data_IF_542583762062
#
_entry.id   IF_542583762062
#
_cell.length_a   1.000
_cell.length_b   1.000
_cell.length_c   1.000
_cell.angle_alpha   90.00
_cell.angle_beta   90.00
_cell.angle_gamma   90.00
#
_symmetry.space_group_name_H-M   'P 1'
#
loop_
_entity.id
_entity.type
_entity.pdbx_description
1 polymer ?
#
# COMPACT_ATOMS: atom_id res chain seq x y z
N UNK A 1 18.29 -13.90 39.70
CA UNK A 1 18.46 -14.60 38.77
C UNK A 1 17.55 -15.93 38.41
N UNK A 2 16.83 -16.06 39.29
CA UNK A 2 15.87 -17.32 38.92
C UNK A 2 14.54 -16.85 37.94
N UNK A 3 14.17 -15.18 38.38
CA UNK A 3 13.24 -14.85 37.61
C UNK A 3 13.44 -14.43 36.50
N UNK A 4 15.42 -14.42 35.97
CA UNK A 4 16.10 -14.08 34.74
C UNK A 4 15.83 -15.35 33.53
N UNK A 5 16.01 -16.12 34.58
CA UNK A 5 16.10 -17.76 33.99
C UNK A 5 14.24 -18.11 33.58
N UNK A 6 13.45 -17.82 34.54
CA UNK A 6 11.90 -18.14 34.23
C UNK A 6 11.68 -17.34 33.20
N UNK A 7 11.89 -16.08 33.17
CA UNK A 7 11.70 -15.03 31.61
C UNK A 7 12.37 -15.34 30.43
N UNK A 8 13.46 -16.24 30.44
CA UNK A 8 14.26 -16.57 28.99
C UNK A 8 13.50 -17.43 28.65
N UNK A 9 12.88 -18.48 29.70
CA UNK A 9 12.31 -19.90 28.98
C UNK A 9 10.88 -19.59 28.35
N UNK A 10 10.31 -18.34 29.16
CA UNK A 10 8.82 -17.81 29.00
C UNK A 10 8.81 -17.57 27.26
N UNK A 11 9.87 -16.35 27.16
CA UNK A 11 10.39 -15.71 26.07
C UNK A 11 10.56 -16.75 24.58
N UNK A 12 10.86 -17.87 25.39
CA UNK A 12 11.64 -19.04 24.10
C UNK A 12 10.25 -19.59 24.07
N UNK A 13 9.84 -20.01 24.93
CA UNK A 13 8.66 -20.99 24.47
C UNK A 13 7.25 -19.96 24.12
N UNK A 14 6.71 -19.49 25.21
CA UNK A 14 5.71 -18.77 24.51
C UNK A 14 5.84 -17.35 24.22
N UNK A 15 6.57 -16.83 24.41
CA UNK A 15 7.08 -15.67 22.79
C UNK A 15 7.20 -15.99 21.64
N UNK A 16 7.83 -17.14 21.85
CA UNK A 16 8.72 -17.43 20.49
C UNK A 16 7.12 -18.10 19.63
N UNK A 17 6.60 -19.04 20.54
CA UNK A 17 5.44 -19.59 19.88
C UNK A 17 3.91 -18.33 19.26
N UNK A 18 4.07 -17.36 19.53
CA UNK A 18 3.05 -16.27 19.42
C UNK A 18 3.99 -15.36 18.07
N UNK A 19 5.08 -14.81 18.40
CA UNK A 19 6.21 -14.11 17.66
C UNK A 19 6.27 -14.80 16.04
N UNK A 20 6.90 -15.85 16.18
CA UNK A 20 7.14 -16.44 14.76
C UNK A 20 5.73 -16.96 14.14
N UNK A 21 4.50 -16.99 14.23
CA UNK A 21 3.33 -17.54 13.73
C UNK A 21 2.49 -16.05 13.14
N UNK A 22 2.83 -14.76 13.93
CA UNK A 22 2.51 -13.02 13.75
C UNK A 22 3.36 -12.72 12.93
N UNK A 23 5.12 -13.05 12.78
CA UNK A 23 5.95 -12.38 12.32
C UNK A 23 5.54 -13.08 10.72
N UNK A 24 5.27 -14.36 10.74
CA UNK A 24 4.94 -14.71 9.39
C UNK A 24 3.37 -14.56 8.52
N UNK A 25 2.30 -14.21 9.83
CA UNK A 25 1.11 -13.43 8.98
C UNK A 25 1.36 -12.62 8.62
N UNK A 26 1.93 -11.64 8.85
CA UNK A 26 2.61 -9.97 8.58
C UNK A 26 3.38 -10.53 7.15
N UNK A 27 4.07 -11.11 7.01
CA UNK A 27 4.31 -11.53 5.57
C UNK A 27 3.80 -11.91 4.81
N UNK A 28 2.68 -12.99 4.95
CA UNK A 28 1.40 -13.08 4.25
C UNK A 28 0.41 -12.25 4.39
N UNK A 29 0.12 -11.56 5.02
CA UNK A 29 -0.48 -10.71 4.59
C UNK A 29 0.46 -9.43 3.78
N UNK A 30 1.29 -8.97 4.10
CA UNK A 30 2.15 -7.70 3.25
C UNK A 30 1.77 -8.66 1.74
N UNK A 31 2.06 -9.82 1.42
CA UNK A 31 2.25 -10.77 0.36
C UNK A 31 0.67 -10.40 -0.71
N UNK A 32 -0.52 -10.87 0.24
CA UNK A 32 -1.68 -10.64 -0.11
C UNK A 32 -2.72 -8.96 -0.02
N UNK A 33 -1.51 -8.11 -0.01
CA UNK A 33 -1.84 -6.69 -0.34
C UNK A 33 -1.86 -6.75 -2.07
N UNK A 34 -0.71 -6.88 -2.45
CA UNK A 34 -0.27 -6.36 -3.85
C UNK A 34 -1.64 -6.72 -4.79
N UNK A 35 -2.14 -8.25 -4.93
CA UNK A 35 -2.97 -8.60 -5.79
C UNK A 35 -4.26 -8.39 -5.28
N UNK A 36 -4.59 -8.57 -4.19
CA UNK A 36 -6.55 -7.52 -3.58
C UNK A 36 -6.03 -6.04 -3.89
N UNK A 37 -4.92 -5.33 -4.00
CA UNK A 37 -5.19 -3.63 -4.44
C UNK A 37 -5.32 -3.71 -6.50
N UNK A 38 -4.33 -4.99 -6.79
CA UNK A 38 -4.87 -5.21 -8.37
C UNK A 38 -5.81 -5.27 -8.61
N UNK A 39 -6.59 -6.91 -7.82
CA UNK A 39 -7.81 -7.24 -8.39
C UNK A 39 -8.80 -5.68 -8.20
N UNK A 40 -9.03 -5.48 -6.92
CA UNK A 40 -10.00 -3.95 -6.71
C UNK A 40 -9.70 -2.70 -7.74
N UNK A 41 -8.38 -2.44 -7.64
CA UNK A 41 -7.70 -1.39 -8.97
C UNK A 41 -8.34 -1.98 -10.48
N UNK A 42 -8.50 -3.01 -10.55
CA UNK A 42 -8.75 -3.45 -11.66
C UNK A 42 -10.23 -3.86 -12.26
N UNK A 43 -11.19 -3.94 -11.05
CA UNK A 43 -12.66 -3.99 -10.95
C UNK A 43 -13.48 -2.71 -11.77
N UNK A 44 -12.39 -2.05 -12.47
CA UNK A 44 -13.34 -0.64 -13.01
C UNK A 44 -14.56 -1.32 -14.02
N UNK A 45 -15.32 -0.42 -13.60
CA UNK A 45 -16.36 -0.43 -14.62
C UNK A 45 -16.04 0.77 -16.32
N UNK A 46 -16.36 -0.34 -17.27
CA UNK A 46 -15.94 0.62 -18.71
C UNK A 46 -16.51 2.13 -18.47
N UNK A 47 -16.10 3.03 -18.27
CA UNK A 47 -16.50 4.51 -18.30
C UNK A 47 -16.81 5.43 -16.61
N UNK A 48 -15.86 4.49 -15.74
CA UNK A 48 -15.68 5.25 -14.48
C UNK A 48 -14.72 6.27 -14.58
N UNK A 49 -15.18 7.72 -14.03
CA UNK A 49 -14.38 8.72 -13.86
C UNK A 49 -12.82 8.39 -13.19
N UNK A 50 -12.18 8.57 -13.57
CA UNK A 50 -10.54 8.84 -12.77
C UNK A 50 -10.59 10.10 -11.90
N UNK A 51 -9.45 9.94 -11.26
CA UNK A 51 -9.32 11.18 -10.07
C UNK A 51 -9.18 12.54 -10.32
N UNK A 52 -8.87 13.14 -11.41
CA UNK A 52 -8.46 13.76 -12.48
C UNK A 52 -9.67 14.40 -13.25
N UNK A 53 -10.53 13.22 -13.94
CA UNK A 53 -11.91 14.19 -14.33
C UNK A 53 -12.93 14.47 -12.76
N UNK A 54 -12.11 14.74 -12.05
CA UNK A 54 -13.34 15.54 -10.77
C UNK A 54 -14.24 16.18 -10.86
N UNK A 55 -14.75 16.34 -12.58
CA UNK A 55 -16.45 17.08 -12.83
C UNK A 55 -16.17 18.38 -13.05
N UNK A 56 -15.08 19.03 -12.65
CA UNK A 56 -15.46 20.43 -12.09
C UNK A 56 -14.48 21.09 -13.67
N UNK A 57 -15.30 21.68 -14.32
CA UNK A 57 -14.46 22.48 -15.27
C UNK A 57 -13.05 23.52 -15.52
N UNK A 58 -12.87 23.65 -14.03
CA UNK A 58 -11.74 24.85 -13.73
C UNK A 58 -10.75 23.98 -13.10
N UNK A 59 -10.79 22.87 -12.55
CA UNK A 59 -9.50 22.00 -12.22
C UNK A 59 -9.34 21.19 -13.64
N UNK A 60 -9.90 20.74 -14.23
CA UNK A 60 -9.72 20.63 -15.13
C UNK A 60 -8.92 21.18 -16.50
N UNK A 61 -8.67 22.67 -16.46
CA UNK A 61 -8.09 23.59 -17.22
C UNK A 61 -6.95 23.58 -16.71
N UNK A 62 -6.96 23.85 -15.21
CA UNK A 62 -5.62 23.41 -14.63
C UNK A 62 -4.74 23.01 -15.09
N UNK A 63 -5.22 21.78 -14.98
CA UNK A 63 -4.39 20.27 -15.02
C UNK A 63 -3.85 20.31 -16.62
N UNK A 64 -4.57 20.68 -17.76
CA UNK A 64 -4.10 20.64 -18.81
C UNK A 64 -3.01 21.76 -18.92
N UNK A 65 -3.21 23.10 -18.54
CA UNK A 65 -1.86 23.95 -18.41
C UNK A 65 -0.54 23.63 -17.93
N UNK A 66 -0.59 22.61 -17.22
CA UNK A 66 0.32 21.76 -16.77
C UNK A 66 1.31 21.36 -17.40
N UNK A 67 0.55 19.87 -17.93
CA UNK A 67 0.94 19.03 -19.16
C UNK A 67 1.49 19.63 -20.00
N UNK A 68 1.38 20.94 -20.80
CA UNK A 68 0.88 21.52 -21.92
C UNK A 68 2.69 22.27 -21.57
N UNK A 69 2.76 22.67 -20.35
CA UNK A 69 4.25 22.98 -19.87
C UNK A 69 4.81 22.30 -19.55
N UNK A 70 5.16 20.78 -19.69
CA UNK A 70 5.92 19.91 -19.12
C UNK A 70 6.44 19.38 -20.57
N UNK A 71 5.78 19.48 -21.59
CA UNK A 71 6.10 19.26 -23.04
C UNK A 71 7.21 20.29 -23.44
N UNK A 72 7.22 21.44 -23.44
CA UNK A 72 7.97 22.76 -23.89
C UNK A 72 9.46 22.18 -23.36
N UNK A 73 9.68 21.37 -22.22
CA UNK A 73 10.80 21.02 -22.00
C UNK A 73 11.53 20.05 -22.01
N UNK A 74 11.16 19.37 -22.86
CA UNK A 74 11.88 18.49 -23.49
C UNK A 74 12.06 18.17 -25.27
N UNK A 75 12.63 19.27 -25.68
CA UNK A 75 13.20 19.59 -26.72
C UNK A 75 13.99 18.37 -27.13
N UNK A 76 13.79 18.04 -28.12
CA UNK A 76 14.56 16.52 -28.77
C UNK A 76 16.02 17.30 -29.26
#
# INVERSE_FOLDING_TARGET
MGVCLVLFVLAWGVVRLWSVPVAVGMCVVAMVIPPVAAVIGNRREPGERWWDESGDPESDRWWRELDDRGDDKHPQ
#
